data_IF_126380416452
#
_entry.id   IF_126380416452
#
_cell.length_a   1.000
_cell.length_b   1.000
_cell.length_c   1.000
_cell.angle_alpha   90.00
_cell.angle_beta   90.00
_cell.angle_gamma   90.00
#
_symmetry.space_group_name_H-M   'P 1'
#
loop_
_entity.id
_entity.type
_entity.pdbx_description
1 polymer ?
#
# COMPACT_ATOMS: atom_id res chain seq x y z
N UNK A 1 -20.42 -5.21 5.05
CA UNK A 1 -19.68 -5.86 4.01
C UNK A 1 -18.25 -5.44 4.10
N UNK A 2 -16.71 -6.12 4.73
CA UNK A 2 -15.81 -5.46 4.25
C UNK A 2 -14.94 -5.17 3.30
N UNK A 3 -14.55 -4.28 2.91
CA UNK A 3 -13.50 -3.89 1.49
C UNK A 3 -12.01 -4.22 1.75
N UNK A 4 -11.60 -4.94 0.93
CA UNK A 4 -10.14 -6.24 0.68
C UNK A 4 -9.37 -5.15 -0.08
N UNK A 5 -8.47 -4.29 0.17
CA UNK A 5 -8.21 -3.70 -0.57
C UNK A 5 -5.87 -4.13 -0.77
N UNK A 6 -5.39 -4.08 -2.26
CA UNK A 6 -3.85 -3.90 -1.58
C UNK A 6 -3.42 -2.25 -1.44
N UNK A 7 -2.87 -1.86 -0.66
CA UNK A 7 -2.23 -0.84 -0.19
C UNK A 7 -0.82 -0.48 -0.75
N UNK A 8 -0.59 0.64 -1.58
CA UNK A 8 0.82 1.25 -2.09
C UNK A 8 1.44 1.61 -0.67
N UNK A 9 2.55 1.56 -1.19
CA UNK A 9 4.12 1.91 -0.07
C UNK A 9 3.80 3.34 0.50
N UNK A 10 3.60 4.34 -0.61
CA UNK A 10 3.31 5.70 -0.49
C UNK A 10 2.07 6.21 0.29
N UNK A 11 1.08 5.24 0.30
CA UNK A 11 0.56 5.21 1.42
C UNK A 11 0.25 5.28 2.42
N UNK A 12 1.11 4.29 2.92
CA UNK A 12 1.84 3.43 4.25
C UNK A 12 2.81 4.89 4.44
N UNK A 13 3.91 4.94 4.07
CA UNK A 13 3.84 6.62 4.36
C UNK A 13 3.62 7.37 4.68
N UNK A 14 2.75 8.01 3.50
CA UNK A 14 1.75 9.01 3.85
C UNK A 14 1.32 9.22 5.35
N UNK A 15 0.73 7.83 5.68
CA UNK A 15 -0.06 7.52 6.87
C UNK A 15 0.95 7.77 8.34
N UNK A 16 2.02 7.54 8.23
CA UNK A 16 3.10 7.49 9.34
C UNK A 16 3.55 9.10 9.19
N UNK A 17 3.95 9.74 8.74
CA UNK A 17 4.27 11.30 8.98
C UNK A 17 3.34 11.89 9.47
N UNK A 18 1.79 11.99 9.22
CA UNK A 18 0.57 13.29 9.87
C UNK A 18 0.07 12.40 10.67
N UNK A 19 -1.46 12.18 11.47
CA UNK A 19 -2.18 11.86 11.49
C UNK A 19 -2.95 13.28 10.33
N UNK A 20 -4.00 11.73 9.59
CA UNK A 20 -4.68 11.88 8.34
C UNK A 20 -6.16 11.26 8.00
N UNK A 21 -6.25 11.66 7.20
CA UNK A 21 -7.97 10.79 6.82
C UNK A 21 -7.35 9.32 6.25
N UNK A 22 -6.05 9.50 5.37
CA UNK A 22 -5.27 7.92 4.93
C UNK A 22 -4.93 7.48 6.39
N UNK A 23 -4.52 7.56 7.18
CA UNK A 23 -4.04 7.21 8.99
C UNK A 23 -5.59 6.45 9.48
N UNK A 24 -6.66 7.53 9.33
CA UNK A 24 -8.24 7.26 9.57
C UNK A 24 -8.67 5.94 8.81
N UNK A 25 -7.86 5.87 7.66
CA UNK A 25 -8.65 4.64 6.69
C UNK A 25 -7.78 3.37 7.24
N UNK A 26 -6.78 3.63 7.11
CA UNK A 26 -5.91 2.34 7.58
C UNK A 26 -6.65 1.53 8.68
N UNK A 27 -6.46 2.27 9.85
CA UNK A 27 -7.18 1.77 10.72
C UNK A 27 -8.94 1.37 10.92
N UNK A 28 -9.68 1.83 9.68
CA UNK A 28 -11.46 1.38 9.50
C UNK A 28 -11.36 0.03 10.00
N UNK A 29 -11.97 -0.49 10.61
CA UNK A 29 -12.63 -1.85 10.45
C UNK A 29 -13.74 -1.89 9.68
N UNK A 30 -14.14 -0.78 8.21
CA UNK A 30 -14.35 -1.41 7.05
C UNK A 30 -13.33 -1.60 6.18
N UNK A 31 -12.22 -1.85 6.04
CA UNK A 31 -11.39 -2.20 4.98
C UNK A 31 -10.50 -3.07 5.76
N UNK A 32 -9.51 -3.96 4.97
CA UNK A 32 -8.95 -4.96 4.94
C UNK A 32 -7.86 -5.08 3.61
N UNK A 33 -6.76 -4.54 4.79
CA UNK A 33 -5.35 -4.34 3.91
C UNK A 33 -4.31 -5.20 3.45
N UNK A 34 -4.06 -5.35 2.10
CA UNK A 34 -2.94 -6.34 2.13
C UNK A 34 -1.80 -5.42 1.49
N UNK A 35 -0.31 -5.93 1.75
CA UNK A 35 0.42 -5.61 0.89
C UNK A 35 1.65 -6.75 0.79
N UNK A 36 1.88 -6.84 -0.51
CA UNK A 36 3.76 -7.24 -0.95
C UNK A 36 4.42 -7.06 -0.43
N UNK A 37 5.37 -8.22 0.17
CA UNK A 37 6.67 -8.32 1.56
C UNK A 37 7.48 -7.44 1.07
N UNK A 38 7.73 -6.62 -0.40
CA UNK A 38 8.48 -5.39 -1.15
C UNK A 38 8.53 -4.33 -0.12
N UNK A 39 7.28 -3.95 0.15
CA UNK A 39 6.60 -2.62 0.87
C UNK A 39 7.75 -2.43 2.09
N UNK A 40 8.02 -3.80 2.63
CA UNK A 40 8.80 -3.74 4.10
C UNK A 40 10.42 -2.81 3.74
N UNK A 41 11.00 -3.80 2.82
CA UNK A 41 12.29 -3.05 2.35
C UNK A 41 12.61 -1.63 1.87
N UNK A 42 11.50 -1.10 1.00
CA UNK A 42 10.86 0.04 0.77
C UNK A 42 10.85 1.05 1.75
N UNK A 43 10.13 1.13 3.18
CA UNK A 43 9.90 1.65 4.06
C UNK A 43 11.19 1.37 4.89
N UNK A 44 12.27 0.35 5.22
CA UNK A 44 13.13 0.25 5.97
C UNK A 44 14.05 1.07 5.17
N UNK A 45 14.74 1.35 3.94
CA UNK A 45 15.32 2.17 2.88
C UNK A 45 15.18 3.30 3.17
N UNK A 46 14.10 4.17 3.60
CA UNK A 46 13.41 5.25 3.17
C UNK A 46 13.42 5.42 5.02
N UNK A 47 13.52 4.91 5.91
CA UNK A 47 13.34 5.19 7.11
C UNK A 47 14.29 6.45 7.96
N UNK A 48 15.52 6.27 7.91
CA UNK A 48 16.49 7.53 8.56
C UNK A 48 15.94 8.68 7.44
N UNK A 49 15.63 8.81 6.22
CA UNK A 49 14.90 10.44 5.80
C UNK A 49 13.72 10.45 6.57
N UNK A 50 12.90 9.60 6.65
CA UNK A 50 11.24 10.14 7.26
C UNK A 50 11.14 10.11 8.55
N UNK A 51 11.89 9.32 9.43
CA UNK A 51 12.45 10.35 10.49
C UNK A 51 12.90 11.31 11.10
N UNK A 52 14.22 11.48 10.21
CA UNK A 52 14.05 13.43 10.05
C UNK A 52 13.05 14.22 9.48
N UNK A 53 12.56 13.72 8.62
CA UNK A 53 11.52 14.52 8.30
C UNK A 53 10.26 14.93 8.77
N UNK A 54 9.68 14.13 10.00
CA UNK A 54 8.83 13.70 11.12
C UNK A 54 9.35 14.55 12.20
N UNK A 55 10.41 14.98 12.45
CA UNK A 55 11.31 15.18 13.62
C UNK A 55 11.25 14.01 14.29
N UNK A 56 11.63 12.71 14.30
CA UNK A 56 11.60 11.40 14.92
C UNK A 56 12.55 11.10 15.22
N UNK A 57 13.14 10.10 15.99
CA UNK A 57 14.18 9.05 16.10
C UNK A 57 13.85 7.95 15.31
N UNK A 58 14.81 7.72 14.81
CA UNK A 58 14.54 5.76 14.34
C UNK A 58 13.75 4.88 14.76
N UNK A 59 13.96 5.02 16.25
CA UNK A 59 12.85 4.02 16.80
C UNK A 59 11.76 4.51 16.84
N UNK A 60 11.13 6.03 17.03
CA UNK A 60 10.05 5.96 17.16
C UNK A 60 9.08 6.01 16.15
N UNK A 61 10.02 6.31 14.57
CA UNK A 61 9.66 5.59 13.33
C UNK A 61 9.14 4.38 13.39
N UNK A 62 10.53 3.48 13.87
CA UNK A 62 10.16 1.94 13.86
C UNK A 62 8.98 1.71 14.46
N UNK A 63 8.51 2.11 15.59
CA UNK A 63 7.45 1.72 16.24
C UNK A 63 5.85 2.56 15.56
N UNK A 64 6.19 3.71 15.23
CA UNK A 64 5.05 4.00 13.83
C UNK A 64 4.56 2.77 13.24
N UNK A 65 6.26 2.36 12.23
CA UNK A 65 5.66 1.04 11.26
C UNK A 65 4.87 0.16 12.07
N UNK A 66 5.91 0.10 12.50
CA UNK A 66 5.29 -1.28 13.78
C UNK A 66 3.79 -1.50 13.96
N UNK A 67 3.37 -0.05 14.43
CA UNK A 67 1.36 -0.04 14.53
C UNK A 67 0.78 0.05 13.44
N UNK A 68 1.19 0.65 12.25
CA UNK A 68 0.47 0.66 11.19
C UNK A 68 0.63 -1.07 10.17
N UNK A 69 1.55 -1.81 10.43
CA UNK A 69 1.82 -3.16 10.03
C UNK A 69 0.59 -4.28 11.17
N UNK A 70 0.60 -3.51 11.88
CA UNK A 70 -0.58 -4.31 13.05
C UNK A 70 -2.39 -4.61 12.07
N UNK A 71 -2.30 -3.66 10.81
CA UNK A 71 -4.01 -3.26 10.35
C UNK A 71 -3.32 -3.98 8.67
N UNK A 72 -2.04 -4.00 8.78
CA UNK A 72 -1.78 -4.95 7.28
C UNK A 72 -1.27 -6.27 7.23
N UNK A 73 -1.97 -6.65 6.27
CA UNK A 73 -1.58 -8.30 5.94
C UNK A 73 -0.25 -8.62 4.94
N UNK A 74 0.80 -8.49 5.25
CA UNK A 74 1.81 -8.89 3.97
C UNK A 74 1.74 -10.53 3.63
N UNK A 75 2.70 -9.98 2.42
CA UNK A 75 2.12 -11.47 1.24
C UNK A 75 3.52 -11.24 0.49
N UNK A 76 4.18 -12.72 1.16
CA UNK A 76 5.58 -12.68 0.28
C UNK A 76 4.56 -13.21 -1.18
N UNK A 77 5.90 -12.85 -1.84
CA UNK A 77 6.30 -13.21 -3.51
C UNK A 77 5.78 -14.53 -4.14
N UNK A 78 5.77 -14.83 -3.34
CA UNK A 78 5.32 -16.69 -3.53
C UNK A 78 3.69 -16.94 -3.44
N UNK A 79 3.43 -16.02 -3.23
CA UNK A 79 2.14 -15.62 -2.81
C UNK A 79 1.20 -15.30 -4.40
N UNK A 80 1.86 -14.53 -5.05
CA UNK A 80 1.47 -13.80 -6.30
C UNK A 80 2.44 -13.90 -7.64
N UNK A 81 3.20 -14.44 -7.43
CA UNK A 81 4.72 -14.56 -8.54
C UNK A 81 4.33 -15.37 -9.56
N UNK A 82 3.59 -16.26 -9.81
CA UNK A 82 2.40 -16.66 -10.98
C UNK A 82 1.77 -14.94 -12.04
N UNK A 83 1.55 -14.13 -11.38
CA UNK A 83 0.66 -12.86 -11.84
C UNK A 83 1.97 -11.93 -12.35
N UNK A 84 3.79 -12.09 -12.37
CA UNK A 84 4.96 -11.47 -12.43
C UNK A 84 4.40 -10.76 -14.14
N UNK A 85 4.71 -11.92 -15.33
CA UNK A 85 4.47 -11.83 -16.44
C UNK A 85 4.11 -10.69 -16.46
N UNK A 86 2.90 -10.69 -16.49
CA UNK A 86 1.13 -10.27 -16.60
C UNK A 86 1.24 -9.06 -16.08
N UNK A 87 2.13 -8.52 -14.74
CA UNK A 87 1.42 -7.34 -14.51
C UNK A 87 3.25 -6.54 -15.12
N UNK A 88 4.11 -7.46 -15.33
CA UNK A 88 5.04 -5.71 -16.20
C UNK A 88 4.43 -5.69 -17.67
N UNK A 89 3.70 -6.97 -18.26
CA UNK A 89 3.53 -6.33 -19.25
C UNK A 89 1.89 -5.31 -19.78
N UNK A 90 1.45 -4.34 -18.25
CA UNK A 90 0.65 -3.80 -18.34
C UNK A 90 0.53 -2.95 -18.00
N UNK A 91 2.15 -2.38 -17.16
CA UNK A 91 2.70 -1.30 -16.05
C UNK A 91 4.04 -0.66 -17.00
N UNK A 92 3.74 0.62 -16.90
CA UNK A 92 4.46 1.74 -17.28
C UNK A 92 5.56 1.60 -16.34
N UNK A 93 6.12 1.55 -14.82
CA UNK A 93 7.07 1.42 -14.20
C UNK A 93 6.81 -0.74 -13.86
N UNK A 94 7.86 -0.74 -14.21
CA UNK A 94 8.03 -2.61 -13.93
C UNK A 94 8.32 -2.80 -12.34
N UNK A 95 8.77 -2.29 -12.08
CA UNK A 95 9.23 -2.28 -10.30
C UNK A 95 8.09 -2.31 -9.66
N UNK A 96 6.44 -1.70 -9.99
CA UNK A 96 5.34 -1.63 -9.64
C UNK A 96 4.58 -2.94 -9.32
N UNK A 97 5.18 -4.03 -10.19
CA UNK A 97 4.39 -4.93 -10.84
C UNK A 97 3.75 -6.22 -9.66
N UNK A 98 4.37 -6.45 -8.44
CA UNK A 98 4.10 -6.57 -7.18
C UNK A 98 2.95 -6.14 -6.43
N UNK A 99 2.26 -4.79 -6.42
CA UNK A 99 1.17 -4.72 -6.10
C UNK A 99 -0.04 -5.11 -7.62
N UNK A 100 0.22 -4.72 -8.71
CA UNK A 100 -0.58 -5.38 -9.62
C UNK A 100 -1.06 -6.80 -9.15
N UNK A 101 0.35 -7.84 -9.36
CA UNK A 101 0.23 -9.34 -9.04
C UNK A 101 -0.41 -8.98 -7.92
N UNK A 102 -0.66 -8.94 -6.71
CA UNK A 102 -1.45 -9.39 -5.76
C UNK A 102 -2.46 -8.69 -5.87
N UNK A 103 -3.08 -8.02 -6.36
CA UNK A 103 -4.55 -7.41 -6.38
C UNK A 103 -5.19 -8.12 -7.74
N UNK A 104 -3.92 -8.84 -8.51
CA UNK A 104 -4.62 -9.67 -9.16
C UNK A 104 -5.10 -11.22 -8.94
N UNK A 105 -4.24 -11.36 -7.69
CA UNK A 105 -4.21 -12.88 -6.73
C UNK A 105 -5.07 -12.97 -6.14
N UNK A 106 -5.24 -11.93 -5.22
CA UNK A 106 -6.70 -11.36 -4.26
C UNK A 106 -7.76 -11.16 -5.36
N UNK A 107 -7.88 -10.39 -6.49
CA UNK A 107 -9.12 -9.95 -6.85
C UNK A 107 -9.51 -8.97 -6.25
N UNK A 108 -8.83 -8.00 -5.65
CA UNK A 108 -9.45 -6.78 -4.77
C UNK A 108 -8.76 -5.84 -5.64
N UNK A 109 -9.44 -4.43 -5.33
CA UNK A 109 -8.17 -3.25 -5.86
C UNK A 109 -7.25 -2.76 -4.90
N UNK A 110 -6.56 -1.73 -5.66
CA UNK A 110 -5.86 -1.14 -5.03
C UNK A 110 -5.64 0.19 -4.29
N UNK A 111 -5.07 0.65 -3.39
CA UNK A 111 -5.25 2.01 -2.56
C UNK A 111 -4.15 2.44 -2.92
N UNK A 112 -3.55 3.24 -3.80
CA UNK A 112 -2.76 4.66 -4.62
C UNK A 112 -3.22 5.69 -4.82
N UNK A 113 -2.59 6.96 -4.48
CA UNK A 113 -2.52 7.87 -4.83
C UNK A 113 -1.65 8.35 -6.33
N UNK A 114 -0.86 7.37 -6.68
CA UNK A 114 0.09 7.36 -7.78
C UNK A 114 -0.85 7.49 -9.08
N UNK A 115 -0.76 8.33 -10.27
CA UNK A 115 -1.56 8.13 -11.41
C UNK A 115 -1.00 7.24 -12.50
N UNK A 116 0.33 6.59 -11.90
CA UNK A 116 0.94 5.24 -12.76
C UNK A 116 0.24 3.97 -12.79
N UNK A 117 -0.21 3.76 -11.30
CA UNK A 117 -1.06 2.58 -11.24
C UNK A 117 -2.97 2.82 -12.16
N UNK A 118 -3.04 4.07 -12.33
CA UNK A 118 -4.54 4.29 -13.03
C UNK A 118 -4.23 4.01 -14.34
N UNK A 119 -2.95 3.80 -14.77
CA UNK A 119 -3.32 4.06 -16.59
C UNK A 119 -3.51 2.53 -17.02
N UNK A 120 -3.28 1.46 -16.24
CA UNK A 120 -3.82 0.09 -16.20
C UNK A 120 -5.21 0.20 -16.05
N UNK A 121 -5.85 -1.00 -16.67
CA UNK A 121 -7.20 -1.21 -16.57
C UNK A 121 -7.77 -2.78 -16.15
N UNK A 122 -6.66 -3.57 -16.07
CA UNK A 122 -6.94 -4.82 -15.42
C UNK A 122 -7.26 -5.14 -13.75
N UNK A 123 -6.76 -3.64 -12.67
CA UNK A 123 -7.13 -3.81 -11.50
C UNK A 123 -7.85 -2.23 -11.73
N UNK A 124 -8.89 -2.74 -10.56
CA UNK A 124 -9.25 -1.42 -10.00
C UNK A 124 -8.47 -0.40 -9.28
N UNK A 125 -8.31 0.85 -9.25
CA UNK A 125 -7.37 1.79 -8.41
C UNK A 125 -7.95 2.85 -7.85
N UNK A 126 -8.08 3.07 -6.44
CA UNK A 126 -8.80 3.78 -5.64
C UNK A 126 -7.65 4.67 -4.92
N UNK A 127 -8.10 6.32 -5.34
CA UNK A 127 -6.99 6.81 -4.71
C UNK A 127 -7.42 7.26 -3.02
N UNK A 128 -7.20 7.85 -2.22
CA UNK A 128 -7.56 8.16 -0.50
C UNK A 128 -8.41 8.71 -0.96
N UNK A 129 -9.62 9.73 -2.01
CA UNK A 129 -10.15 10.55 -2.08
C UNK A 129 -11.40 9.86 -2.48
N UNK A 130 -11.34 8.98 -3.52
CA UNK A 130 -12.47 7.88 -3.95
C UNK A 130 -13.00 6.58 -2.77
N UNK A 131 -11.81 6.29 -2.47
CA UNK A 131 -11.81 5.41 -1.16
C UNK A 131 -13.29 6.03 -0.15
N UNK A 132 -12.67 7.38 0.25
CA UNK A 132 -13.47 8.20 1.35
C UNK A 132 -15.40 8.63 0.85
N UNK A 133 -15.74 8.71 -0.96
CA UNK A 133 -16.35 8.38 -1.24
C UNK A 133 -17.35 7.03 -1.21
N UNK A 134 -16.45 6.08 -1.37
CA UNK A 134 -17.36 4.55 -1.74
C UNK A 134 -17.11 4.07 -0.43
N UNK A 135 -16.80 4.37 1.24
CA UNK A 135 -16.38 4.36 2.37
C UNK A 135 -17.88 4.81 2.82
N UNK A 136 -18.52 6.08 2.31
CA UNK A 136 -19.68 6.64 3.12
C UNK A 136 -20.68 5.67 3.40
#
# INVERSE_FOLDING_TARGET
>A
MIMELVVDTNILLAALLKPSMTQNLIFSKKIELFAPEHCLGEIQKYSSEFAKRMGKSEAEFALAVSLIFTEVKIIPSEGYEQFKEQSESILTDKDDWPFIALALGKKCPIWSNDKGFKKQTAVTVYSTSELIMVLK
#
